data_IF_607245385929
#
_entry.id   IF_607245385929
#
_cell.length_a   1.000
_cell.length_b   1.000
_cell.length_c   1.000
_cell.angle_alpha   90.00
_cell.angle_beta   90.00
_cell.angle_gamma   90.00
#
_symmetry.space_group_name_H-M   'P 1'
#
loop_
_entity.id
_entity.type
_entity.pdbx_description
1 polymer ?
#
# COMPACT_ATOMS: atom_id res chain seq x y z
N UNK A 1 -6.66 -7.00 19.06
CA UNK A 1 -5.47 -7.08 20.30
C UNK A 1 -4.34 -7.60 19.32
N UNK A 2 -4.33 -8.48 18.86
CA UNK A 2 -2.90 -9.06 17.60
C UNK A 2 -2.06 -8.10 17.12
N UNK A 3 -2.68 -6.86 15.71
CA UNK A 3 -2.32 -5.90 15.54
C UNK A 3 -1.17 -5.23 16.35
N UNK A 4 -2.14 -4.77 17.48
CA UNK A 4 -1.55 -3.76 18.45
C UNK A 4 -0.24 -4.34 19.10
N UNK A 5 -0.44 -5.31 19.63
CA UNK A 5 1.08 -6.44 20.23
C UNK A 5 2.23 -6.07 19.40
N UNK A 6 1.99 -6.96 17.92
CA UNK A 6 2.46 -6.95 16.72
C UNK A 6 3.50 -5.53 16.43
N UNK A 7 2.51 -4.45 16.20
CA UNK A 7 3.02 -2.62 16.58
C UNK A 7 3.86 -2.38 17.73
N UNK A 8 3.87 -2.89 18.91
CA UNK A 8 4.24 -2.22 19.94
C UNK A 8 5.92 -3.20 20.15
N UNK A 9 5.38 -4.56 19.49
CA UNK A 9 6.98 -5.39 19.84
C UNK A 9 7.79 -4.50 18.28
N UNK A 10 7.09 -4.26 17.11
CA UNK A 10 8.05 -3.48 16.31
C UNK A 10 8.81 -2.55 16.32
N UNK A 11 8.24 -1.54 17.54
CA UNK A 11 8.70 -0.08 17.90
C UNK A 11 10.41 -0.61 19.15
N UNK A 12 9.59 -1.71 19.71
CA UNK A 12 10.99 -1.93 20.66
C UNK A 12 11.91 -2.80 20.21
N UNK A 13 12.12 -3.45 18.94
CA UNK A 13 12.98 -4.12 18.23
C UNK A 13 13.08 -4.00 17.09
N UNK A 14 13.28 -2.86 16.32
CA UNK A 14 13.89 -2.45 14.73
C UNK A 14 14.87 -3.07 14.25
N UNK A 15 15.81 -3.26 15.18
CA UNK A 15 17.10 -3.83 14.25
C UNK A 15 16.55 -5.72 13.70
N UNK A 16 15.77 -6.01 14.05
CA UNK A 16 14.91 -7.11 13.92
C UNK A 16 14.56 -7.20 12.58
N UNK A 17 14.01 -6.16 12.01
CA UNK A 17 13.02 -5.59 11.38
C UNK A 17 14.10 -5.10 9.99
N UNK A 18 15.31 -4.66 9.93
CA UNK A 18 15.83 -4.30 9.02
C UNK A 18 16.10 -4.79 7.74
N UNK A 19 16.47 -4.68 6.54
CA UNK A 19 16.54 -5.07 5.51
C UNK A 19 18.29 -5.13 5.97
N UNK A 20 18.62 -7.07 5.87
CA UNK A 20 20.09 -7.38 6.26
C UNK A 20 20.27 -7.67 7.59
N UNK A 21 19.23 -7.33 8.41
CA UNK A 21 19.09 -8.35 10.08
C UNK A 21 19.45 -9.68 10.22
N UNK A 22 19.49 -10.16 11.57
CA UNK A 22 19.56 -11.75 11.65
C UNK A 22 18.24 -12.58 11.28
N UNK A 23 16.67 -11.46 11.18
CA UNK A 23 15.89 -12.12 10.20
C UNK A 23 15.53 -11.13 9.19
N UNK A 24 15.86 -11.79 7.96
CA UNK A 24 15.26 -11.92 6.83
C UNK A 24 14.26 -11.16 6.61
N UNK A 25 13.29 -10.30 7.13
CA UNK A 25 11.91 -9.95 7.48
C UNK A 25 11.57 -9.73 5.57
N UNK A 26 12.29 -9.19 4.40
CA UNK A 26 12.15 -9.47 3.10
C UNK A 26 11.66 -10.71 2.45
N UNK A 27 12.82 -11.78 2.81
CA UNK A 27 11.94 -13.17 1.94
C UNK A 27 11.09 -13.89 3.02
N UNK A 28 10.99 -13.77 4.57
CA UNK A 28 9.58 -13.60 5.26
C UNK A 28 8.54 -13.30 5.02
N UNK A 29 8.64 -11.99 4.72
CA UNK A 29 7.47 -11.25 4.53
C UNK A 29 6.69 -11.65 3.09
N UNK A 30 7.94 -11.94 2.15
CA UNK A 30 7.53 -12.28 0.75
C UNK A 30 6.90 -13.98 0.60
N UNK A 31 7.74 -14.92 1.24
CA UNK A 31 7.10 -16.08 1.43
C UNK A 31 5.58 -15.99 2.32
N UNK A 32 5.11 -14.69 3.41
CA UNK A 32 4.03 -14.54 4.43
C UNK A 32 2.74 -14.24 3.48
N UNK A 33 3.32 -13.43 2.69
CA UNK A 33 2.44 -12.99 1.74
C UNK A 33 1.89 -13.96 0.76
N UNK A 34 3.00 -14.59 -0.27
CA UNK A 34 2.64 -15.76 -1.08
C UNK A 34 1.73 -17.02 -0.08
N UNK A 35 1.80 -17.44 0.83
CA UNK A 35 1.13 -18.13 1.27
C UNK A 35 -0.54 -17.32 1.58
N UNK A 36 -0.33 -16.45 2.44
CA UNK A 36 -1.38 -15.74 2.53
C UNK A 36 -2.47 -15.81 1.25
N UNK A 37 -2.17 -15.17 0.51
CA UNK A 37 -2.35 -15.21 -1.01
C UNK A 37 -2.97 -16.85 -1.52
N UNK A 38 -2.24 -17.42 -1.52
CA UNK A 38 -2.08 -18.67 -1.95
C UNK A 38 -3.60 -19.56 -0.88
N UNK A 39 -3.46 -19.45 0.47
CA UNK A 39 -4.94 -20.03 0.86
C UNK A 39 -5.89 -19.28 0.78
N UNK A 40 -5.89 -18.12 0.30
CA UNK A 40 -6.78 -17.31 0.30
C UNK A 40 -7.45 -18.06 -1.23
N UNK A 41 -6.31 -17.76 -2.36
CA UNK A 41 -6.86 -18.09 -3.56
C UNK A 41 -7.31 -19.82 -3.80
N UNK A 42 -7.18 -20.58 -2.72
CA UNK A 42 -7.82 -22.03 -2.31
C UNK A 42 -8.91 -21.76 -1.64
N UNK A 43 -9.13 -21.06 -0.78
CA UNK A 43 -10.63 -20.64 -0.21
C UNK A 43 -11.61 -20.08 -1.36
N UNK A 44 -11.12 -19.40 -2.34
CA UNK A 44 -12.25 -19.01 -3.37
C UNK A 44 -13.05 -19.94 -4.18
N UNK A 45 -14.68 -19.64 -4.38
CA UNK A 45 -14.87 -20.33 -5.41
C UNK A 45 -14.95 -19.50 -6.33
N UNK A 46 -14.69 -20.57 -7.31
CA UNK A 46 -14.97 -19.63 -8.50
C UNK A 46 -16.36 -19.27 -9.01
N UNK A 47 -17.59 -19.33 -8.82
CA UNK A 47 -18.51 -19.39 -9.02
C UNK A 47 -18.71 -17.42 -8.06
N UNK A 48 -17.94 -17.42 -7.04
CA UNK A 48 -17.95 -15.91 -6.35
C UNK A 48 -17.31 -15.06 -7.44
N UNK A 49 -16.20 -15.68 -7.96
CA UNK A 49 -15.17 -14.83 -8.56
C UNK A 49 -15.70 -14.41 -10.41
N UNK A 50 -16.55 -15.11 -10.63
CA UNK A 50 -17.39 -14.94 -12.16
C UNK A 50 -18.44 -14.03 -11.64
N UNK A 51 -19.00 -13.97 -10.70
CA UNK A 51 -20.55 -12.91 -10.43
C UNK A 51 -19.61 -11.88 -10.52
N UNK A 52 -18.55 -11.60 -9.38
CA UNK A 52 -17.95 -10.14 -9.02
C UNK A 52 -17.32 -9.59 -10.18
N UNK A 53 -16.60 -10.28 -11.38
CA UNK A 53 -16.64 -10.30 -12.66
C UNK A 53 -17.61 -9.32 -13.70
N UNK A 54 -18.58 -10.37 -13.59
CA UNK A 54 -20.16 -10.14 -13.72
C UNK A 54 -20.59 -8.52 -13.47
N UNK A 55 -20.46 -8.04 -12.51
CA UNK A 55 -20.65 -7.02 -12.12
C UNK A 55 -19.93 -5.78 -12.60
N UNK A 56 -19.68 -5.42 -13.87
CA UNK A 56 -19.62 -4.08 -14.36
C UNK A 56 -19.37 -2.36 -13.88
N UNK A 57 -20.89 -2.53 -12.96
CA UNK A 57 -21.45 -1.17 -12.45
C UNK A 57 -20.20 -1.10 -11.52
N UNK A 58 -19.92 -2.04 -10.26
CA UNK A 58 -18.67 -2.18 -9.33
C UNK A 58 -17.30 -2.02 -9.80
N UNK A 59 -17.11 -2.25 -11.37
CA UNK A 59 -15.59 -1.99 -11.63
C UNK A 59 -15.74 -0.73 -12.17
N UNK A 60 -16.53 0.09 -12.70
CA UNK A 60 -16.56 1.69 -12.80
C UNK A 60 -16.40 2.32 -12.00
N UNK A 61 -17.38 1.86 -10.31
CA UNK A 61 -17.07 3.16 -9.26
C UNK A 61 -16.02 2.52 -8.59
N UNK A 62 -15.59 1.46 -8.70
CA UNK A 62 -14.17 1.37 -7.76
C UNK A 62 -12.78 2.19 -8.71
N UNK A 63 -13.22 2.26 -10.36
CA UNK A 63 -12.04 2.41 -10.77
C UNK A 63 -12.30 4.05 -10.94
N UNK A 64 -13.30 4.49 -10.87
CA UNK A 64 -13.93 5.68 -10.73
C UNK A 64 -13.06 6.54 -9.69
N UNK A 65 -13.80 6.27 -8.08
CA UNK A 65 -13.06 6.43 -7.10
C UNK A 65 -11.85 6.52 -6.49
N UNK A 66 -11.25 5.39 -7.58
CA UNK A 66 -8.84 5.33 -7.39
C UNK A 66 -8.83 6.01 -8.90
N UNK A 67 -9.37 6.51 -9.90
CA UNK A 67 -8.34 7.38 -10.62
C UNK A 67 -9.36 8.27 -10.59
N UNK A 68 -9.90 8.66 -10.44
CA UNK A 68 -10.71 10.37 -10.24
C UNK A 68 -11.11 10.82 -8.88
N UNK A 69 -11.68 9.75 -7.57
CA UNK A 69 -11.79 10.65 -6.35
C UNK A 69 -10.78 10.94 -5.55
N UNK A 70 -9.76 9.41 -5.54
CA UNK A 70 -8.60 9.94 -4.83
C UNK A 70 -7.90 10.84 -5.15
N UNK A 71 -7.43 10.70 -6.28
CA UNK A 71 -6.89 12.14 -7.03
C UNK A 71 -7.09 13.29 -6.87
N UNK A 72 -8.56 13.73 -7.19
CA UNK A 72 -9.24 14.74 -6.71
C UNK A 72 -9.03 15.14 -5.37
N UNK A 73 -9.36 13.95 -4.58
CA UNK A 73 -8.92 14.38 -3.30
C UNK A 73 -7.70 14.74 -2.79
N UNK A 74 -6.90 14.17 -3.32
CA UNK A 74 -5.12 14.58 -3.40
C UNK A 74 -5.12 15.94 -3.83
N UNK A 75 -5.59 16.46 -4.89
CA UNK A 75 -5.78 17.73 -5.33
C UNK A 75 -5.94 19.10 -4.72
N UNK A 76 -7.08 18.60 -3.82
CA UNK A 76 -8.04 19.30 -2.67
C UNK A 76 -6.77 19.49 -1.41
N UNK A 77 -6.59 18.15 -0.84
CA UNK A 77 -6.28 18.38 0.34
C UNK A 77 -4.70 18.32 0.39
N UNK A 78 -3.66 18.28 -0.87
CA UNK A 78 -2.03 17.83 -0.62
C UNK A 78 -1.74 19.50 -0.84
N UNK A 79 -2.37 20.32 -1.25
CA UNK A 79 -1.75 21.72 -1.38
C UNK A 79 -1.90 22.14 0.89
N UNK A 80 -2.51 21.47 1.39
CA UNK A 80 -2.81 21.91 3.11
C UNK A 80 -1.79 21.07 3.32
N UNK A 81 -1.76 20.28 2.69
CA UNK A 81 -0.81 18.39 3.68
C UNK A 81 0.92 18.70 3.39
N UNK A 82 0.83 19.14 1.65
CA UNK A 82 2.30 19.70 1.89
C UNK A 82 2.81 20.88 2.22
N UNK A 83 2.07 21.64 2.50
CA UNK A 83 2.28 23.47 3.26
C UNK A 83 2.70 22.94 4.39
N UNK A 84 2.27 21.65 5.62
CA UNK A 84 2.27 21.81 6.49
C UNK A 84 3.70 20.65 6.74
N UNK A 85 3.86 19.94 5.67
CA UNK A 85 5.15 18.79 5.75
C UNK A 85 6.56 19.26 4.66
N UNK A 86 6.60 19.91 3.94
CA UNK A 86 7.67 20.54 3.07
C UNK A 86 7.73 21.85 2.34
N UNK A 87 8.22 22.91 2.46
CA UNK A 87 8.55 24.01 1.66
C UNK A 87 9.36 23.80 0.65
N UNK A 88 9.92 22.72 0.07
CA UNK A 88 11.17 22.92 -0.16
C UNK A 88 10.96 21.56 -1.60
N UNK A 89 9.72 21.09 -1.85
CA UNK A 89 9.62 19.74 -2.71
C UNK A 89 8.31 20.70 -3.41
N UNK A 90 8.19 21.50 -4.10
CA UNK A 90 6.96 22.21 -4.85
C UNK A 90 6.98 21.65 -6.53
N UNK A 91 8.23 21.28 -6.81
CA UNK A 91 7.99 21.42 -8.84
C UNK A 91 8.07 19.96 -8.90
N UNK A 92 8.46 18.40 -8.11
CA UNK A 92 9.12 17.10 -8.64
C UNK A 92 7.49 16.17 -8.33
N UNK A 93 6.54 17.15 -7.41
CA UNK A 93 5.72 15.82 -7.27
C UNK A 93 4.26 16.00 -8.26
N UNK A 94 3.92 16.78 -9.21
CA UNK A 94 2.96 16.17 -10.00
C UNK A 94 3.22 15.03 -10.94
N UNK A 95 4.10 15.28 -11.44
CA UNK A 95 4.57 14.09 -12.49
C UNK A 95 4.87 13.03 -11.91
N UNK A 96 5.49 13.01 -10.61
CA UNK A 96 6.31 11.16 -9.53
C UNK A 96 4.79 10.73 -9.19
N UNK A 97 3.11 11.55 -9.00
CA UNK A 97 2.13 11.10 -8.46
C UNK A 97 1.26 10.24 -9.62
N UNK A 98 1.72 10.01 -10.88
CA UNK A 98 1.34 9.42 -12.24
C UNK A 98 1.94 8.24 -12.20
N UNK A 99 3.31 8.15 -11.87
CA UNK A 99 4.51 7.70 -12.23
C UNK A 99 5.30 6.58 -11.49
N UNK A 100 5.63 5.73 -10.63
CA UNK A 100 6.43 4.96 -9.90
C UNK A 100 5.66 5.45 -8.15
N UNK A 101 5.85 5.12 -7.41
CA UNK A 101 6.45 3.49 -6.75
C UNK A 101 6.74 3.66 -5.39
N UNK A 102 6.32 1.93 -4.15
CA UNK A 102 6.12 1.98 -3.20
C UNK A 102 7.71 2.09 -2.43
N UNK A 103 8.97 2.75 -3.37
CA UNK A 103 10.44 2.45 -3.06
C UNK A 103 10.85 3.78 -3.00
N UNK A 104 10.73 4.53 -1.87
CA UNK A 104 11.28 5.96 -2.01
C UNK A 104 13.37 5.05 -1.09
N UNK A 105 14.25 5.38 -1.68
CA UNK A 105 15.05 4.81 -0.98
C UNK A 105 15.62 6.15 -0.46
N UNK A 106 15.70 5.92 0.77
CA UNK A 106 16.49 7.10 1.66
C UNK A 106 17.47 6.55 1.26
N UNK A 107 18.60 8.03 1.07
CA UNK A 107 20.16 7.72 0.98
C UNK A 107 20.38 9.69 1.29
N UNK A 108 21.56 9.53 1.83
CA UNK A 108 22.32 8.86 2.57
C UNK A 108 22.14 8.97 3.94
#
# INVERSE_FOLDING_TARGET
>A
MGMVVAMVLAVFTPDLGKSGGVLHLDTITVFGIALVFFLHGLGLSPKAIMEGVSNWKLHLYVQGATFVAYPILWLVFGHTFLAICQPRLRLASAICLFCQAPYLPRSP
#
